data_IF_504812010283
#
_entry.id   IF_504812010283
#
_cell.length_a   1.000
_cell.length_b   1.000
_cell.length_c   1.000
_cell.angle_alpha   90.00
_cell.angle_beta   90.00
_cell.angle_gamma   90.00
#
_symmetry.space_group_name_H-M   'P 1'
#
loop_
_entity.id
_entity.type
_entity.pdbx_description
1 polymer ?
#
# COMPACT_ATOMS: atom_id res chain seq x y z
N UNK A 1 -15.42 5.54 -13.74
CA UNK A 1 -14.32 7.02 -13.37
C UNK A 1 -13.65 6.19 -11.87
N UNK A 2 -14.18 5.07 -10.91
CA UNK A 2 -13.52 4.71 -9.84
C UNK A 2 -11.97 4.40 -9.98
N UNK A 3 -11.05 4.05 -10.94
CA UNK A 3 -10.22 3.30 -11.09
C UNK A 3 -8.54 4.65 -10.60
N UNK A 4 -9.08 5.52 -10.71
CA UNK A 4 -8.49 6.58 -10.58
C UNK A 4 -7.93 6.97 -9.41
N UNK A 5 -8.92 7.41 -8.44
CA UNK A 5 -8.89 7.30 -7.15
C UNK A 5 -8.50 6.57 -6.61
N UNK A 6 -8.26 4.95 -6.93
CA UNK A 6 -8.05 3.97 -5.68
C UNK A 6 -6.04 4.21 -6.01
N UNK A 7 -5.67 4.91 -7.35
CA UNK A 7 -4.57 4.69 -7.12
C UNK A 7 -3.89 6.20 -7.06
N UNK A 8 -4.80 6.98 -6.47
CA UNK A 8 -4.42 7.99 -6.41
C UNK A 8 -4.11 7.90 -4.93
N UNK A 9 -5.22 7.37 -4.19
CA UNK A 9 -5.08 7.58 -2.72
C UNK A 9 -4.03 6.46 -2.30
N UNK A 10 -3.91 4.80 -2.83
CA UNK A 10 -3.17 4.36 -2.50
C UNK A 10 -1.26 4.75 -2.71
N UNK A 11 -1.23 5.88 -3.54
CA UNK A 11 -0.10 6.49 -3.75
C UNK A 11 0.58 7.19 -2.39
N UNK A 12 -0.80 8.26 -2.15
CA UNK A 12 -0.75 8.96 -1.31
C UNK A 12 -0.52 8.37 0.30
N UNK A 13 -1.11 7.08 0.97
CA UNK A 13 -1.07 6.54 2.05
C UNK A 13 0.57 5.81 2.25
N UNK A 14 1.20 5.22 0.54
CA UNK A 14 2.66 4.41 0.88
C UNK A 14 3.75 6.11 1.03
N UNK A 15 3.46 6.84 0.24
CA UNK A 15 4.11 7.97 0.36
C UNK A 15 4.00 8.43 2.02
N UNK A 16 2.82 8.79 2.63
CA UNK A 16 2.95 9.35 3.79
C UNK A 16 3.60 8.32 5.25
N UNK A 17 3.93 6.87 4.48
CA UNK A 17 4.89 5.98 5.34
C UNK A 17 5.81 6.30 5.04
N UNK A 18 6.69 6.52 3.95
CA UNK A 18 7.88 6.78 3.55
C UNK A 18 8.28 7.81 4.62
N UNK A 19 7.42 9.01 4.75
CA UNK A 19 7.75 10.20 5.45
C UNK A 19 8.03 9.83 6.76
N UNK A 20 7.17 9.45 7.09
CA UNK A 20 6.68 8.87 8.49
C UNK A 20 8.57 8.24 8.94
N UNK A 21 8.35 7.12 8.24
CA UNK A 21 9.94 6.32 8.38
C UNK A 21 11.37 7.12 8.44
N UNK A 22 11.00 7.96 7.18
CA UNK A 22 12.84 8.72 6.74
C UNK A 22 13.00 9.45 8.27
N UNK A 23 11.64 10.63 8.84
CA UNK A 23 11.82 10.82 9.90
C UNK A 23 11.60 10.24 11.25
N UNK A 24 11.99 8.92 11.20
CA UNK A 24 11.76 8.16 12.50
C UNK A 24 10.69 8.27 13.15
N UNK A 25 9.54 8.68 12.74
CA UNK A 25 8.25 8.79 13.31
C UNK A 25 7.45 7.34 13.44
N UNK A 26 6.38 7.14 14.30
CA UNK A 26 6.11 6.19 14.32
C UNK A 26 5.00 5.91 13.31
N UNK A 27 5.10 4.74 12.72
CA UNK A 27 4.14 4.86 11.38
C UNK A 27 2.79 3.94 12.31
N UNK A 28 1.50 4.82 12.31
CA UNK A 28 0.70 4.46 12.61
C UNK A 28 -0.55 3.18 12.16
N UNK A 29 -0.66 2.02 12.92
CA UNK A 29 -1.62 1.15 12.34
C UNK A 29 -2.34 0.86 11.03
N UNK A 30 -3.14 2.22 11.33
CA UNK A 30 -4.31 2.69 10.78
C UNK A 30 -3.98 2.88 9.25
N UNK A 31 -2.41 3.50 9.04
CA UNK A 31 -2.12 4.11 8.06
C UNK A 31 -1.83 2.71 6.94
N UNK A 32 -1.09 2.11 7.89
CA UNK A 32 -0.55 0.89 7.27
C UNK A 32 -1.62 0.11 6.39
N UNK A 33 -2.71 -0.51 7.14
CA UNK A 33 -3.89 -1.09 7.21
C UNK A 33 -4.50 -0.33 5.88
N UNK A 34 -4.44 0.81 5.65
CA UNK A 34 -5.32 2.00 4.59
C UNK A 34 -4.54 1.55 3.14
N UNK A 35 -3.03 1.84 3.17
CA UNK A 35 -2.08 1.24 2.05
C UNK A 35 -2.70 -0.02 1.57
N UNK A 36 -2.42 -1.00 2.60
CA UNK A 36 -3.11 -2.72 2.56
C UNK A 36 -4.07 -2.83 1.76
N UNK A 37 -5.18 -2.25 1.91
CA UNK A 37 -6.39 -2.27 1.16
C UNK A 37 -6.50 -1.97 -0.10
N UNK A 38 -5.81 -0.58 -0.39
CA UNK A 38 -5.92 0.04 -1.49
C UNK A 38 -4.91 -0.62 -2.43
N UNK A 39 -3.91 -0.71 -2.17
CA UNK A 39 -2.72 -1.77 -2.71
C UNK A 39 -3.38 -2.98 -3.09
N UNK A 40 -4.07 -3.87 -2.14
CA UNK A 40 -5.15 -5.06 -2.61
C UNK A 40 -6.09 -5.14 -4.34
N UNK A 41 -6.54 -3.56 -3.74
CA UNK A 41 -7.58 -3.59 -4.56
C UNK A 41 -6.74 -3.29 -6.29
N UNK A 42 -5.55 -2.23 -6.68
CA UNK A 42 -4.93 -2.26 -7.00
C UNK A 42 -4.14 -3.59 -7.68
N UNK A 43 -3.72 -4.59 -6.55
CA UNK A 43 -3.36 -5.70 -7.61
C UNK A 43 -4.26 -6.76 -7.68
N UNK A 44 -5.72 -6.33 -7.47
CA UNK A 44 -6.94 -7.40 -8.06
C UNK A 44 -7.51 -6.22 -9.38
N UNK A 45 -6.95 -5.56 -9.98
CA UNK A 45 -6.86 -4.70 -10.82
C UNK A 45 -6.51 -4.82 -11.82
N UNK A 46 -4.93 -5.10 -11.87
CA UNK A 46 -4.03 -5.51 -12.78
C UNK A 46 -3.87 -7.38 -13.26
N UNK A 47 -5.04 -7.07 -13.94
CA UNK A 47 -5.50 -8.23 -14.82
C UNK A 47 -4.34 -9.07 -15.05
N UNK A 48 -2.65 -8.37 -15.92
CA UNK A 48 -2.09 -9.32 -16.49
C UNK A 48 -0.13 -8.67 -15.82
N UNK A 49 -0.15 -8.38 -15.24
CA UNK A 49 1.61 -7.36 -14.67
C UNK A 49 2.15 -8.62 -13.81
N UNK A 50 2.74 -9.40 -14.21
CA UNK A 50 3.08 -10.31 -13.15
C UNK A 50 4.13 -9.65 -11.66
N UNK A 51 4.50 -8.90 -12.57
CA UNK A 51 5.59 -7.85 -11.77
C UNK A 51 5.48 -7.50 -10.99
N UNK A 52 4.41 -6.35 -11.25
CA UNK A 52 3.58 -5.08 -10.70
C UNK A 52 2.88 -5.91 -9.39
N UNK A 53 2.19 -7.26 -9.52
CA UNK A 53 1.52 -7.61 -8.46
C UNK A 53 2.30 -8.31 -7.67
N UNK A 54 3.68 -9.27 -8.06
CA UNK A 54 3.97 -9.56 -6.92
C UNK A 54 4.86 -8.96 -5.93
N UNK A 55 5.07 -7.59 -6.36
CA UNK A 55 5.66 -6.75 -5.37
C UNK A 55 4.76 -5.87 -4.97
N UNK A 56 3.40 -6.00 -5.08
CA UNK A 56 2.52 -5.93 -3.99
C UNK A 56 2.00 -6.40 -3.05
N UNK A 57 2.38 -7.97 -3.67
CA UNK A 57 1.72 -9.26 -2.60
C UNK A 57 3.27 -8.51 -1.91
N UNK A 58 4.66 -8.80 -2.03
CA UNK A 58 5.68 -8.58 -0.95
C UNK A 58 5.45 -7.53 -0.17
N UNK A 59 4.93 -6.47 -0.52
CA UNK A 59 4.63 -5.19 -0.03
C UNK A 59 3.31 -5.54 1.27
N UNK A 60 2.81 -6.15 0.92
CA UNK A 60 1.94 -6.07 1.79
C UNK A 60 2.28 -7.53 2.83
N UNK A 61 2.51 -8.17 2.51
CA UNK A 61 3.06 -9.16 3.30
C UNK A 61 4.22 -8.90 4.45
N UNK A 62 4.90 -7.93 4.27
CA UNK A 62 5.48 -7.08 5.38
C UNK A 62 5.39 -6.42 6.27
N UNK A 63 4.18 -5.25 5.66
CA UNK A 63 3.15 -5.04 6.15
C UNK A 63 2.41 -5.62 7.39
N UNK A 64 2.16 -6.70 7.04
CA UNK A 64 1.00 -7.37 8.20
C UNK A 64 2.35 -7.83 8.75
N UNK A 65 3.26 -7.98 9.76
CA UNK A 65 4.30 -8.00 10.31
C UNK A 65 3.98 -6.92 11.09
N UNK A 66 3.52 -5.82 10.88
CA UNK A 66 4.08 -4.55 11.73
C UNK A 66 2.16 -3.90 12.31
N UNK A 67 1.45 -5.01 11.69
CA UNK A 67 -0.03 -4.39 12.38
C UNK A 67 -0.13 -5.24 13.71
N UNK A 68 0.39 -6.51 13.69
CA UNK A 68 -0.01 -7.29 15.25
C UNK A 68 0.20 -6.85 16.09
#
# INVERSE_FOLDING_TARGET
>A
MESSDVKENALDFVKEIEQNVEQGAAVKPSLLRRAKMALTDINSMVAHGYQVAAKISQFISIMSGFIA
#
